data_IF_441088247582
#
_entry.id   IF_441088247582
#
_cell.length_a   1.000
_cell.length_b   1.000
_cell.length_c   1.000
_cell.angle_alpha   90.00
_cell.angle_beta   90.00
_cell.angle_gamma   90.00
#
_symmetry.space_group_name_H-M   'P 1'
#
loop_
_entity.id
_entity.type
_entity.pdbx_description
1 polymer ?
#
# COMPACT_ATOMS: atom_id res chain seq x y z
N UNK A 1 41.70 -37.64 36.83
CA UNK A 1 42.10 -36.53 35.52
C UNK A 1 40.82 -36.21 34.79
N UNK A 2 40.75 -37.30 33.98
CA UNK A 2 39.44 -37.80 33.02
C UNK A 2 38.07 -36.34 33.25
N UNK A 3 37.68 -37.20 34.16
CA UNK A 3 36.18 -36.51 34.78
C UNK A 3 36.51 -34.90 35.37
N UNK A 4 37.90 -34.65 35.43
CA UNK A 4 38.08 -33.07 35.78
C UNK A 4 38.23 -32.30 34.40
N UNK A 5 38.99 -32.53 33.23
CA UNK A 5 38.84 -31.92 31.81
C UNK A 5 37.13 -31.44 31.11
N UNK A 6 36.35 -32.70 31.61
CA UNK A 6 35.02 -32.27 31.02
C UNK A 6 34.17 -31.34 32.21
N UNK A 7 34.41 -31.00 33.21
CA UNK A 7 33.84 -29.56 34.23
C UNK A 7 34.45 -28.71 33.31
N UNK A 8 35.75 -28.54 33.42
CA UNK A 8 36.53 -27.49 33.07
C UNK A 8 35.62 -26.92 31.64
N UNK A 9 35.63 -27.84 30.28
CA UNK A 9 35.26 -27.82 29.00
C UNK A 9 33.53 -27.26 29.05
N UNK A 10 32.82 -27.43 30.37
CA UNK A 10 31.39 -26.54 30.42
C UNK A 10 31.99 -25.21 30.92
N UNK A 11 32.05 -24.53 31.38
CA UNK A 11 32.35 -23.39 32.19
C UNK A 11 32.93 -22.02 30.85
N UNK A 12 33.47 -22.58 30.12
CA UNK A 12 34.17 -21.43 29.17
C UNK A 12 32.91 -21.35 27.81
N UNK A 13 31.73 -21.75 28.16
CA UNK A 13 30.83 -21.50 27.53
C UNK A 13 30.31 -19.89 27.69
N UNK A 14 30.82 -18.91 27.16
CA UNK A 14 30.73 -17.40 27.06
C UNK A 14 29.09 -17.08 26.37
N UNK A 15 28.62 -16.01 26.72
CA UNK A 15 27.59 -15.48 26.37
C UNK A 15 28.04 -14.37 25.23
N UNK A 16 27.34 -15.20 23.93
CA UNK A 16 27.42 -14.08 22.86
C UNK A 16 26.34 -12.96 22.79
N UNK A 17 26.79 -11.62 22.74
CA UNK A 17 26.28 -10.58 22.73
C UNK A 17 26.01 -9.67 21.14
N UNK A 18 24.99 -9.97 20.83
CA UNK A 18 24.55 -9.33 19.40
C UNK A 18 24.17 -8.20 19.45
N UNK A 19 24.92 -7.30 18.95
CA UNK A 19 24.72 -6.09 18.65
C UNK A 19 22.71 -5.62 17.67
N UNK A 20 21.74 -5.46 18.15
CA UNK A 20 20.74 -5.06 17.46
C UNK A 20 20.27 -3.91 17.27
N UNK A 21 20.15 -3.66 16.27
CA UNK A 21 19.75 -1.97 15.50
C UNK A 21 18.21 -2.28 15.38
N UNK A 22 17.21 -1.53 16.35
CA UNK A 22 16.11 -1.46 15.98
C UNK A 22 15.72 -0.17 15.28
N UNK A 23 14.69 -0.48 13.84
CA UNK A 23 14.42 0.11 13.25
C UNK A 23 12.69 1.26 13.95
N UNK A 24 12.37 2.41 13.48
CA UNK A 24 11.24 2.89 14.41
C UNK A 24 9.83 1.73 14.05
N UNK A 25 8.97 2.32 14.76
CA UNK A 25 8.24 1.12 14.90
C UNK A 25 6.78 1.39 13.58
N UNK A 26 6.91 2.55 13.21
CA UNK A 26 5.87 2.96 12.15
C UNK A 26 6.67 3.72 10.83
N UNK A 27 6.41 3.20 9.59
CA UNK A 27 7.20 4.14 8.52
C UNK A 27 5.92 5.95 8.85
N UNK A 28 6.62 6.77 8.37
CA UNK A 28 6.06 8.00 8.31
C UNK A 28 5.80 8.17 6.59
N UNK A 29 4.60 7.79 6.67
CA UNK A 29 3.85 8.43 4.90
C UNK A 29 3.87 9.99 5.38
N UNK A 30 4.54 10.46 4.59
CA UNK A 30 4.19 12.04 4.25
C UNK A 30 3.31 12.01 2.77
N UNK A 31 2.24 12.31 2.75
CA UNK A 31 1.07 12.75 1.55
C UNK A 31 1.05 13.84 1.67
N UNK A 32 0.50 14.62 0.12
CA UNK A 32 0.31 16.09 -0.03
C UNK A 32 -1.61 15.88 0.64
N UNK A 33 -2.09 15.03 1.45
CA UNK A 33 -3.29 15.40 2.03
C UNK A 33 -4.08 14.44 1.05
N UNK A 34 -3.83 13.78 -0.35
CA UNK A 34 -4.71 13.29 -1.75
C UNK A 34 -4.88 11.96 -1.29
N UNK A 35 -3.96 11.34 -0.29
CA UNK A 35 -3.63 9.89 0.07
C UNK A 35 -4.89 8.66 -0.30
N UNK A 36 -5.99 9.69 -0.06
CA UNK A 36 -7.52 8.64 -0.25
C UNK A 36 -8.67 9.35 -1.34
N UNK A 37 -8.30 10.25 -1.97
CA UNK A 37 -8.78 10.39 -3.23
C UNK A 37 -9.46 9.90 -3.85
N UNK A 38 -10.72 9.42 -4.34
CA UNK A 38 -10.83 8.56 -5.09
C UNK A 38 -11.19 9.53 -6.40
N UNK A 39 -10.38 8.82 -7.41
CA UNK A 39 -10.17 9.35 -8.48
C UNK A 39 -10.29 8.34 -10.16
N UNK A 40 -10.12 8.97 -11.24
CA UNK A 40 -9.97 7.80 -12.35
C UNK A 40 -8.79 8.45 -12.56
N UNK A 41 -7.95 7.46 -13.41
CA UNK A 41 -6.89 8.22 -14.22
C UNK A 41 -6.99 7.59 -15.78
N UNK A 42 -6.23 8.31 -16.07
CA UNK A 42 -5.88 8.99 -18.08
C UNK A 42 -5.02 9.30 -18.33
N UNK A 43 -3.79 8.84 -19.14
CA UNK A 43 -2.59 9.88 -19.66
C UNK A 43 -2.21 10.64 -18.75
N UNK A 44 -1.60 10.05 -17.16
CA UNK A 44 -0.91 10.29 -15.84
C UNK A 44 -1.90 11.74 -15.72
N UNK A 45 -3.04 11.93 -15.81
CA UNK A 45 -4.22 12.72 -15.10
C UNK A 45 -5.01 12.64 -14.01
N UNK A 46 -5.12 13.15 -13.21
CA UNK A 46 -6.35 12.53 -12.57
C UNK A 46 -7.58 13.65 -12.27
N UNK A 47 -8.94 12.56 -12.82
CA UNK A 47 -10.14 13.01 -13.01
C UNK A 47 -11.34 12.82 -11.54
N UNK A 48 -12.03 13.55 -11.35
CA UNK A 48 -13.33 13.70 -10.29
C UNK A 48 -14.25 12.53 -10.74
N UNK A 49 -15.27 12.62 -9.34
CA UNK A 49 -16.20 11.42 -9.82
C UNK A 49 -16.97 12.82 -10.97
N UNK A 50 -17.73 12.64 -11.78
CA UNK A 50 -18.63 13.29 -12.95
C UNK A 50 -17.71 13.83 -14.27
N UNK A 51 -16.41 13.05 -14.28
CA UNK A 51 -15.51 14.13 -15.42
C UNK A 51 -15.85 13.10 -16.49
N UNK A 52 -15.82 13.57 -17.50
CA UNK A 52 -16.05 12.94 -18.80
C UNK A 52 -14.93 13.38 -20.07
N UNK A 53 -14.53 11.92 -20.49
CA UNK A 53 -13.36 11.87 -21.51
C UNK A 53 -13.61 11.37 -22.29
N UNK A 54 -13.05 11.73 -24.15
CA UNK A 54 -12.95 11.17 -25.11
C UNK A 54 -11.67 10.03 -25.07
N UNK A 55 -12.16 8.96 -25.50
CA UNK A 55 -10.95 7.97 -25.73
C UNK A 55 -10.84 7.20 -26.94
N UNK A 56 -10.44 7.85 -28.28
CA UNK A 56 -10.85 7.35 -29.50
C UNK A 56 -12.41 7.65 -30.02
N UNK A 57 -12.95 6.66 -30.13
CA UNK A 57 -14.35 7.10 -30.61
C UNK A 57 -15.50 7.37 -29.43
N UNK A 58 -15.36 6.75 -28.43
CA UNK A 58 -16.17 6.53 -26.92
C UNK A 58 -16.34 7.82 -25.91
N UNK A 59 -16.89 7.55 -25.48
CA UNK A 59 -17.25 8.56 -24.26
C UNK A 59 -16.70 7.64 -23.02
N UNK A 60 -16.38 8.40 -22.40
CA UNK A 60 -15.80 7.82 -20.85
C UNK A 60 -16.46 8.64 -19.81
N UNK A 61 -17.19 8.01 -18.67
CA UNK A 61 -17.45 8.91 -17.33
C UNK A 61 -16.94 8.34 -15.87
N UNK A 62 -16.12 9.61 -15.23
CA UNK A 62 -15.85 8.89 -14.11
C UNK A 62 -16.64 8.50 -13.26
N UNK A 63 -16.81 6.78 -12.86
CA UNK A 63 -18.24 7.10 -11.79
C UNK A 63 -17.96 6.24 -10.80
N UNK A 64 -18.99 6.25 -9.68
CA UNK A 64 -18.77 4.74 -8.61
C UNK A 64 -18.99 3.63 -9.34
N UNK A 65 -17.95 2.84 -8.97
CA UNK A 65 -17.94 1.46 -9.03
C UNK A 65 -19.19 1.06 -8.91
N UNK A 66 -20.14 0.67 -7.59
CA UNK A 66 -20.93 0.12 -7.38
C UNK A 66 -22.05 1.78 -7.08
N UNK A 67 -23.59 1.02 -6.85
CA UNK A 67 -24.61 2.30 -6.72
C UNK A 67 -24.66 2.13 -5.45
N UNK A 68 -24.34 0.99 -4.54
CA UNK A 68 -24.87 0.93 -3.21
C UNK A 68 -23.44 1.17 -2.57
N UNK A 69 -22.11 1.23 -2.74
CA UNK A 69 -21.32 1.81 -1.86
C UNK A 69 -20.98 3.38 -1.88
N UNK A 70 -20.96 3.87 -0.80
CA UNK A 70 -20.56 5.17 -0.82
C UNK A 70 -19.45 5.45 -0.79
N UNK A 71 -18.65 4.50 -0.42
CA UNK A 71 -16.71 4.58 -0.01
C UNK A 71 -16.02 3.42 -1.12
N UNK A 72 -16.94 3.43 -2.36
CA UNK A 72 -16.43 2.41 -3.51
C UNK A 72 -15.33 3.54 -4.22
N UNK A 73 -14.43 2.51 -4.88
CA UNK A 73 -13.86 3.36 -5.79
C UNK A 73 -14.40 3.82 -6.96
N UNK A 74 -14.02 5.00 -7.65
CA UNK A 74 -14.15 5.55 -8.90
C UNK A 74 -13.43 4.58 -10.38
N UNK A 75 -14.50 4.16 -11.26
CA UNK A 75 -14.23 3.92 -12.13
C UNK A 75 -14.72 3.97 -13.62
N UNK A 76 -13.41 4.43 -14.72
CA UNK A 76 -14.50 4.86 -15.80
C UNK A 76 -15.43 3.45 -16.46
N UNK A 77 -16.42 4.70 -16.89
CA UNK A 77 -17.86 3.63 -17.31
C UNK A 77 -17.76 4.32 -18.63
N UNK A 78 -18.17 2.88 -19.79
CA UNK A 78 -18.87 4.11 -20.66
C UNK A 78 -19.66 4.63 -20.77
N UNK A 79 -20.02 5.51 -21.37
CA UNK A 79 -21.25 6.81 -21.31
C UNK A 79 -22.11 6.05 -22.73
N UNK A 80 -22.94 4.94 -22.32
CA UNK A 80 -23.82 4.94 -23.30
C UNK A 80 -25.22 5.65 -23.03
N UNK A 81 -25.54 5.93 -24.40
CA UNK A 81 -26.53 7.11 -24.61
C UNK A 81 -27.90 7.00 -23.75
N UNK A 82 -27.49 6.55 -22.60
CA UNK A 82 -28.78 6.51 -21.78
C UNK A 82 -28.13 6.12 -20.34
N UNK A 83 -28.03 7.81 -19.12
CA UNK A 83 -27.73 7.67 -18.33
C UNK A 83 -29.16 7.07 -17.24
#
# INVERSE_FOLDING_TARGET
>A
MRNFVLVVLLVISGVAHAKSVSTPKSPVVITDGKLFERLCYYEDKAYTLGSVIKVGEIYLICQKEQEFELNGDLRWLQLDQGG
#
